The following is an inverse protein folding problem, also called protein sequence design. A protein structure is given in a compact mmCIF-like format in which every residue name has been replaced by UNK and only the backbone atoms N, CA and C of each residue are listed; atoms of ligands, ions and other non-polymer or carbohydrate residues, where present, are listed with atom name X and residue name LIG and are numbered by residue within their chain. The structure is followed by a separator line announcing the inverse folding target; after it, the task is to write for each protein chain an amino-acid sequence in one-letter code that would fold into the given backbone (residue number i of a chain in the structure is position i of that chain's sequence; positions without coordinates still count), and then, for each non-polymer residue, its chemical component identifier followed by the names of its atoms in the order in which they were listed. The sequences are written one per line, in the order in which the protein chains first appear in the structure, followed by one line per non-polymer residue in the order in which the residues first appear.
data_IF_939799707799
#
_entry.id   IF_939799707799
#
_cell.length_a   1.000
_cell.length_b   1.000
_cell.length_c   1.000
_cell.angle_alpha   90.00
_cell.angle_beta   90.00
_cell.angle_gamma   90.00
#
_symmetry.space_group_name_H-M   'P 1'
#
loop_
_entity.id
_entity.type
_entity.pdbx_description
1 polymer ?
#
# COMPACT_ATOMS: atom_id res chain seq x y z
N UNK A 1 8.06 -8.61 21.99
CA UNK A 1 9.27 -9.06 21.41
C UNK A 1 10.00 -10.94 21.41
N UNK A 2 9.81 -11.20 23.41
CA UNK A 2 10.12 -12.72 23.58
C UNK A 2 9.34 -13.68 22.27
N UNK A 3 7.87 -12.88 21.97
CA UNK A 3 7.37 -14.19 21.18
C UNK A 3 7.76 -13.82 19.46
N UNK A 4 9.01 -13.05 19.27
CA UNK A 4 9.46 -12.71 17.88
C UNK A 4 8.68 -11.33 17.18
N UNK A 5 8.12 -11.12 17.90
CA UNK A 5 7.62 -9.55 16.95
C UNK A 5 8.78 -8.72 16.99
N UNK A 6 8.74 -8.37 15.14
CA UNK A 6 9.90 -7.23 14.88
C UNK A 6 9.47 -6.17 14.88
N UNK A 7 8.35 -5.62 14.24
CA UNK A 7 7.69 -4.80 13.32
C UNK A 7 6.08 -4.67 13.54
N UNK A 8 6.02 -3.43 13.71
CA UNK A 8 4.05 -2.69 13.84
C UNK A 8 4.05 -1.99 12.95
N UNK A 9 2.97 -1.77 12.48
CA UNK A 9 2.58 -0.97 11.22
C UNK A 9 0.79 -0.20 12.02
N UNK A 10 1.69 1.11 12.49
CA UNK A 10 0.13 1.31 13.10
C UNK A 10 -0.12 3.16 11.90
N UNK A 11 -1.70 2.54 12.92
CA UNK A 11 -2.09 4.15 12.29
C UNK A 11 -1.64 5.29 12.86
N UNK A 12 -1.30 6.23 12.03
CA UNK A 12 -1.13 7.66 12.85
C UNK A 12 -1.89 9.26 11.98
N UNK A 13 -3.21 9.30 12.39
CA UNK A 13 -4.01 10.26 11.18
C UNK A 13 -3.43 11.89 11.24
N UNK A 14 -3.10 12.06 12.65
CA UNK A 14 -2.94 13.53 12.95
C UNK A 14 -2.01 13.88 13.72
N UNK A 15 -0.78 14.76 13.34
CA UNK A 15 -0.89 15.14 14.96
C UNK A 15 -1.51 16.30 15.21
N UNK A 16 -2.57 16.79 15.03
CA UNK A 16 -4.35 17.37 15.64
C UNK A 16 -4.65 16.38 16.37
N UNK A 17 -4.52 16.94 17.24
CA UNK A 17 -5.75 15.58 18.61
C UNK A 17 -7.02 15.98 18.07
N UNK A 18 -7.81 16.80 17.64
CA UNK A 18 -9.04 16.72 17.54
C UNK A 18 -9.59 15.97 15.98
N UNK A 19 -8.29 15.97 14.99
CA UNK A 19 -8.70 15.73 13.74
C UNK A 19 -8.16 13.86 14.18
N UNK A 20 -7.22 13.78 15.05
CA UNK A 20 -6.91 12.28 15.74
C UNK A 20 -7.75 11.64 15.65
N UNK A 21 -8.64 12.39 17.10
CA UNK A 21 -9.51 11.59 17.73
C UNK A 21 -10.66 11.34 16.66
N UNK A 22 -11.23 12.27 15.78
CA UNK A 22 -12.13 12.09 15.07
C UNK A 22 -12.34 10.82 14.03
N UNK A 23 -11.04 10.84 13.28
CA UNK A 23 -10.46 9.98 12.40
C UNK A 23 -10.59 8.63 13.21
N UNK A 24 -10.10 8.59 14.21
CA UNK A 24 -9.85 7.50 15.05
C UNK A 24 -11.48 7.16 15.82
N UNK A 25 -12.37 8.29 15.74
CA UNK A 25 -13.47 7.63 16.37
C UNK A 25 -13.11 7.47 17.97
N UNK A 26 -12.05 8.04 18.18
CA UNK A 26 -11.54 7.61 20.08
C UNK A 26 -11.08 8.88 20.53
N UNK A 27 -11.67 9.03 21.93
CA UNK A 27 -10.81 9.78 22.51
C UNK A 27 -9.57 9.74 23.05
N UNK A 28 -8.75 10.53 22.94
CA UNK A 28 -7.05 10.85 23.46
C UNK A 28 -6.46 9.33 22.52
N UNK A 29 -6.50 9.24 21.36
CA UNK A 29 -6.49 8.54 20.55
C UNK A 29 -5.07 9.32 20.51
N UNK A 30 -3.87 10.37 20.02
CA UNK A 30 -2.90 10.87 19.42
C UNK A 30 -1.71 10.06 20.77
N UNK A 31 -2.42 10.42 21.61
CA UNK A 31 -1.42 10.42 23.57
C UNK A 31 -1.84 8.59 23.48
N UNK A 32 -2.03 8.24 23.07
CA UNK A 32 -2.74 6.78 23.09
C UNK A 32 -1.98 5.86 21.89
N UNK A 33 -1.73 6.48 20.53
CA UNK A 33 -0.70 6.24 20.31
C UNK A 33 0.91 6.20 20.22
N UNK A 34 1.11 8.20 20.71
CA UNK A 34 2.36 8.26 20.90
C UNK A 34 3.31 6.96 22.18
N UNK A 35 2.10 6.95 23.04
CA UNK A 35 2.30 5.97 24.43
C UNK A 35 2.48 4.53 23.72
N UNK A 36 1.87 4.43 22.57
CA UNK A 36 2.11 2.88 22.13
C UNK A 36 3.69 2.61 21.40
N UNK A 37 3.53 3.64 20.29
CA UNK A 37 4.80 3.63 19.80
C UNK A 37 6.12 3.81 20.80
N UNK A 38 6.38 5.10 21.77
CA UNK A 38 7.28 5.12 22.67
C UNK A 38 7.55 3.42 23.47
N UNK A 39 6.79 2.81 23.69
CA UNK A 39 6.65 1.08 24.54
C UNK A 39 7.29 0.46 23.67
N UNK A 40 7.26 0.53 22.17
CA UNK A 40 7.45 -0.21 21.40
C UNK A 40 8.78 -0.03 20.58
N UNK A 41 9.33 1.15 20.42
CA UNK A 41 10.66 1.38 20.22
C UNK A 41 11.50 1.14 21.31
N UNK A 42 11.36 1.52 22.87
CA UNK A 42 12.17 1.08 23.29
C UNK A 42 12.23 -0.07 23.87
N UNK A 43 11.39 -0.87 23.80
CA UNK A 43 11.78 -2.76 23.13
C UNK A 43 12.24 -3.48 22.40
N UNK A 44 12.87 -2.11 21.38
CA UNK A 44 13.67 -2.78 20.42
C UNK A 44 12.37 -3.21 19.37
N UNK A 45 11.26 -2.84 19.15
CA UNK A 45 10.54 -3.11 17.69
C UNK A 45 10.32 -2.18 16.67
N UNK A 46 10.55 -2.16 15.92
CA UNK A 46 10.80 -1.18 14.54
C UNK A 46 9.12 -0.72 14.55
N UNK A 47 8.62 0.36 14.08
CA UNK A 47 7.38 1.04 14.06
C UNK A 47 7.25 2.07 12.70
N UNK A 48 6.70 1.37 12.10
CA UNK A 48 5.56 2.22 10.52
C UNK A 48 5.06 3.02 11.12
N UNK A 49 4.68 4.31 10.90
CA UNK A 49 3.86 4.74 11.09
C UNK A 49 2.90 4.99 9.63
N UNK A 50 1.43 4.74 9.76
CA UNK A 50 0.56 5.25 8.12
C UNK A 50 -0.47 6.16 8.23
N UNK A 51 -0.49 6.89 8.14
CA UNK A 51 -1.88 7.78 7.67
C UNK A 51 -2.44 7.69 6.44
N UNK A 52 -3.34 7.37 6.49
CA UNK A 52 -4.39 7.67 5.45
C UNK A 52 -4.77 8.92 5.01
N UNK A 53 -4.62 9.31 4.02
CA UNK A 53 -4.66 10.48 3.09
C UNK A 53 -6.21 11.30 3.33
N UNK A 54 -6.90 12.00 3.86
CA UNK A 54 -7.85 12.69 3.90
C UNK A 54 -7.49 14.05 3.76
N UNK A 55 -8.72 14.93 3.19
CA UNK A 55 -9.07 16.29 2.70
C UNK A 55 -8.82 17.06 4.22
N UNK A 56 -9.53 16.53 5.40
CA UNK A 56 -8.72 17.03 6.50
C UNK A 56 -7.81 17.11 7.06
N UNK A 57 -6.75 16.08 6.65
CA UNK A 57 -5.70 15.74 7.68
C UNK A 57 -4.41 16.09 6.40
N UNK A 58 -4.40 16.35 5.07
CA UNK A 58 -3.88 16.59 4.36
C UNK A 58 -2.55 17.81 4.47
N UNK A 59 -3.14 18.37 5.28
CA UNK A 59 -2.28 19.91 5.24
C UNK A 59 -1.31 19.42 6.93
N UNK A 60 -1.44 18.09 7.48
CA UNK A 60 -0.89 17.97 8.73
C UNK A 60 0.23 17.24 8.55
N UNK A 61 -0.07 16.46 7.11
CA UNK A 61 1.28 15.29 6.60
C UNK A 61 2.71 15.83 7.11
N UNK A 62 3.18 16.27 6.79
CA UNK A 62 5.07 17.03 7.26
C UNK A 62 4.94 17.20 9.06
N UNK A 63 4.32 17.81 9.50
CA UNK A 63 4.19 17.82 11.03
C UNK A 63 4.11 16.45 11.75
N UNK A 64 2.73 15.93 11.24
CA UNK A 64 2.81 14.03 11.54
C UNK A 64 4.23 13.17 11.42
N UNK A 65 4.89 13.55 10.19
CA UNK A 65 6.07 12.40 9.79
C UNK A 65 6.84 12.87 10.79
N UNK A 66 7.12 14.71 11.10
CA UNK A 66 8.63 15.18 12.09
C UNK A 66 8.08 14.68 13.06
N UNK A 67 6.96 14.43 14.10
CA UNK A 67 6.71 13.83 15.51
C UNK A 67 6.74 12.04 14.87
N UNK A 68 6.33 11.48 14.33
CA UNK A 68 7.19 10.02 14.12
C UNK A 68 8.25 10.00 14.00
N UNK A 69 8.99 10.66 12.97
CA UNK A 69 10.41 10.80 13.64
C UNK A 69 10.94 10.80 14.89
N UNK A 70 10.35 12.07 15.52
CA UNK A 70 10.49 12.37 16.73
C UNK A 70 10.69 11.28 17.85
N UNK A 71 9.39 10.12 17.73
CA UNK A 71 8.96 8.95 18.56
C UNK A 71 9.78 7.81 17.89
N UNK A 72 10.47 7.92 16.99
CA UNK A 72 11.27 6.73 16.75
C UNK A 72 10.72 5.98 15.41
N UNK A 73 10.10 6.11 14.99
CA UNK A 73 9.01 5.27 13.79
C UNK A 73 10.79 5.27 12.63
N UNK A 74 10.47 4.39 12.25
CA UNK A 74 11.53 4.14 11.28
C UNK A 74 11.32 4.01 9.40
N UNK A 75 9.38 4.26 9.55
CA UNK A 75 9.21 4.40 8.28
C UNK A 75 7.82 5.39 9.09
N UNK A 76 7.17 6.14 7.67
CA UNK A 76 6.00 6.76 7.21
C UNK A 76 5.68 7.11 6.12
N UNK A 77 4.21 6.21 6.37
CA UNK A 77 3.69 6.04 4.68
C UNK A 77 2.98 6.90 4.10
N UNK A 78 2.22 7.24 3.72
CA UNK A 78 0.72 8.22 3.06
C UNK A 78 -0.29 7.23 2.33
N UNK A 79 -1.26 6.65 2.74
CA UNK A 79 -1.79 5.68 2.01
C UNK A 79 -3.21 6.48 1.78
N UNK A 80 -3.71 6.44 0.14
CA UNK A 80 -4.77 7.15 -0.32
C UNK A 80 -6.26 6.08 0.18
N UNK A 81 -6.85 7.19 0.61
CA UNK A 81 -7.97 6.96 1.21
C UNK A 81 -8.71 6.00 -0.03
N UNK A 82 -9.49 4.43 0.29
CA UNK A 82 -10.46 4.21 -0.10
C UNK A 82 -11.32 4.62 0.15
N UNK A 83 -12.67 4.86 -0.74
CA UNK A 83 -14.05 5.18 -0.05
C UNK A 83 -14.74 3.75 0.10
N UNK A 84 -15.85 4.26 1.34
CA UNK A 84 -16.52 2.63 1.86
C UNK A 84 -17.11 2.34 -0.05
N UNK A 85 -17.16 1.34 0.37
CA UNK A 85 -18.19 0.33 -0.61
C UNK A 85 -19.30 1.51 -0.93
N UNK A 86 -20.11 1.00 -2.44
CA UNK A 86 -20.87 1.47 -2.52
C UNK A 86 -22.46 0.89 -2.00
N UNK A 87 -22.24 0.58 -0.52
CA UNK A 87 -23.47 0.48 -0.09
C UNK A 87 -24.73 1.42 0.05
N UNK A 88 -25.88 1.09 0.25
CA UNK A 88 -26.88 1.74 -0.18
C UNK A 88 -26.77 3.21 0.86
N UNK A 89 -26.20 3.31 1.90
CA UNK A 89 -25.98 4.32 2.81
C UNK A 89 -25.05 5.49 2.55
N UNK A 90 -24.42 4.96 1.40
CA UNK A 90 -23.53 6.15 0.96
C UNK A 90 -23.76 6.89 -0.01
N UNK A 91 -25.12 6.80 -0.81
CA UNK A 91 -26.09 8.18 -1.83
C UNK A 91 -26.56 8.71 -0.98
N UNK A 92 -26.64 8.90 0.15
CA UNK A 92 -27.37 9.82 0.74
C UNK A 92 -26.70 11.38 1.34
N UNK A 93 -25.27 11.45 1.12
CA UNK A 93 -24.66 12.28 1.79
C UNK A 93 -23.09 12.87 0.74
N UNK A 94 -23.57 13.97 -0.14
CA UNK A 94 -22.46 14.60 -1.14
C UNK A 94 -21.33 14.64 -0.34
N UNK A 95 -21.60 14.69 1.22
CA UNK A 95 -20.55 15.48 2.31
C UNK A 95 -18.88 14.66 2.41
N UNK A 96 -19.31 12.92 1.88
CA UNK A 96 -18.15 12.38 2.25
C UNK A 96 -17.70 11.96 0.68
N UNK A 97 -17.54 12.34 -0.10
CA UNK A 97 -17.33 12.46 -1.69
C UNK A 97 -16.05 13.22 -1.63
N UNK A 98 -16.13 14.44 -0.81
CA UNK A 98 -15.37 15.66 -0.52
C UNK A 98 -13.92 15.15 0.18
N UNK A 99 -14.77 14.10 1.06
CA UNK A 99 -13.48 13.66 2.65
C UNK A 99 -12.15 13.56 1.94
N UNK A 100 -12.74 12.34 0.95
CA UNK A 100 -11.75 11.07 0.45
C UNK A 100 -10.96 11.49 -0.92
N UNK A 101 -11.55 12.23 -1.65
CA UNK A 101 -11.44 12.49 -3.25
C UNK A 101 -10.61 13.70 -3.30
N UNK A 102 -9.31 13.83 -2.86
CA UNK A 102 -8.71 14.80 -3.42
C UNK A 102 -8.43 14.90 -4.55
N UNK A 103 -7.89 16.15 -5.32
CA UNK A 103 -7.67 16.39 -6.56
C UNK A 103 -5.89 16.06 -7.24
N UNK A 104 -6.01 16.10 -8.16
CA UNK A 104 -4.55 15.71 -8.79
C UNK A 104 -3.89 16.83 -7.69
N UNK A 105 -3.98 17.94 -8.15
CA UNK A 105 -2.97 18.75 -7.49
C UNK A 105 -2.66 18.48 -5.93
N UNK A 106 -3.80 18.60 -4.53
CA UNK A 106 -3.80 18.05 -4.01
C UNK A 106 -2.96 16.80 -3.44
N UNK A 107 -3.22 15.74 -4.43
CA UNK A 107 -2.59 14.34 -3.98
C UNK A 107 -0.87 14.13 -4.33
N UNK A 108 -0.30 15.73 -5.27
CA UNK A 108 1.24 15.81 -5.89
C UNK A 108 1.64 16.72 -4.32
N UNK A 109 0.94 17.36 -3.92
CA UNK A 109 1.41 18.52 -2.76
C UNK A 109 1.30 17.61 -1.48
N UNK A 110 0.67 16.35 -1.52
CA UNK A 110 0.50 15.52 0.06
C UNK A 110 2.06 14.81 -0.45
N UNK A 111 2.05 14.56 -1.89
CA UNK A 111 3.73 13.12 -2.02
C UNK A 111 4.46 14.39 -1.54
N UNK A 112 4.65 15.19 -2.54
CA UNK A 112 6.10 16.16 -2.11
C UNK A 112 6.26 16.42 -0.13
N UNK A 113 5.27 16.74 0.00
CA UNK A 113 5.76 16.89 1.89
C UNK A 113 6.08 15.53 2.61
N UNK A 114 6.01 14.13 1.87
CA UNK A 114 6.17 12.59 2.27
C UNK A 114 7.79 13.02 2.04
N UNK A 115 8.17 13.71 0.56
CA UNK A 115 9.44 13.35 -0.08
C UNK A 115 10.22 14.56 1.23
N UNK A 116 9.88 15.24 1.49
CA UNK A 116 10.29 16.33 2.08
C UNK A 116 10.40 15.70 3.93
N UNK A 117 9.47 15.31 4.36
CA UNK A 117 10.04 13.85 5.22
C UNK A 117 11.33 13.12 5.19
N UNK A 118 11.28 12.44 4.18
CA UNK A 118 12.51 12.09 3.90
C UNK A 118 13.59 12.13 3.85
N UNK A 119 13.68 13.46 3.07
CA UNK A 119 14.88 14.36 2.90
C UNK A 119 15.45 14.83 4.19
N UNK A 120 14.34 15.42 5.34
CA UNK A 120 15.00 15.92 6.59
C UNK A 120 14.95 15.23 7.97
N UNK A 121 14.44 14.20 7.75
CA UNK A 121 14.87 13.30 8.69
C UNK A 121 15.18 11.94 8.45
N UNK A 122 15.40 11.50 7.42
CA UNK A 122 16.66 10.23 7.03
C UNK A 122 15.46 9.14 6.81
N UNK A 123 14.03 9.23 7.22
CA UNK A 123 13.28 8.38 7.10
C UNK A 123 12.87 8.01 5.91
N UNK A 124 12.47 6.56 5.56
CA UNK A 124 11.75 5.82 4.62
C UNK A 124 10.61 5.99 4.46
N UNK A 125 9.70 6.35 3.43
CA UNK A 125 8.53 6.55 2.98
C UNK A 125 8.38 5.81 2.02
N UNK A 126 6.63 6.09 1.72
CA UNK A 126 5.72 5.27 0.17
C UNK A 126 4.33 5.59 1.13
N UNK A 127 3.81 4.49 -0.17
CA UNK A 127 2.08 4.60 0.17
C UNK A 127 1.83 3.09 0.28
N UNK A 128 0.56 2.76 1.24
CA UNK A 128 0.67 0.98 1.08
C UNK A 128 -0.71 0.88 -0.26
N UNK A 129 -1.16 2.08 -0.62
CA UNK A 129 -2.07 2.01 -1.67
C UNK A 129 -1.74 2.58 -3.03
N UNK A 130 -1.32 1.42 -4.30
CA UNK A 130 -0.53 1.70 -5.39
C UNK A 130 -1.57 3.76 -5.56
N UNK A 131 -0.44 4.42 -6.78
CA UNK A 131 -0.60 5.27 -7.08
C UNK A 131 -0.80 5.06 -9.13
N UNK A 132 -1.48 5.93 -9.70
CA UNK A 132 -1.40 5.55 -11.49
C UNK A 132 0.14 6.17 -12.06
N UNK A 133 1.09 5.30 -12.27
CA UNK A 133 1.97 5.76 -12.91
C UNK A 133 2.10 7.13 -13.92
N UNK A 134 0.82 7.09 -14.71
CA UNK A 134 0.45 8.20 -15.53
C UNK A 134 0.32 9.64 -14.65
N UNK A 135 -0.26 9.23 -13.42
CA UNK A 135 -0.97 10.79 -12.73
C UNK A 135 0.53 11.16 -11.94
N UNK A 136 2.21 10.39 -11.35
CA UNK A 136 3.07 10.46 -11.13
C UNK A 136 4.08 11.29 -12.33
N UNK A 137 3.54 10.71 -13.35
CA UNK A 137 4.50 11.11 -14.02
C UNK A 137 6.19 11.16 -14.84
N UNK A 138 6.81 12.10 -12.96
CA UNK A 138 8.07 11.75 -12.94
C UNK A 138 8.44 11.02 -11.97
N UNK A 139 8.56 9.43 -12.24
CA UNK A 139 8.43 8.18 -11.82
C UNK A 139 10.15 8.40 -10.64
N UNK A 140 11.32 9.02 -10.85
CA UNK A 140 12.83 9.09 -10.58
C UNK A 140 12.13 10.03 -9.22
N UNK A 141 11.72 11.10 -9.09
CA UNK A 141 10.83 11.94 -8.18
C UNK A 141 10.31 11.28 -6.84
N UNK A 142 9.05 10.64 -7.68
CA UNK A 142 8.51 9.87 -6.90
C UNK A 142 8.62 8.15 -6.32
N UNK A 143 9.81 8.38 -7.17
CA UNK A 143 10.17 6.25 -6.70
C UNK A 143 10.18 5.85 -5.81
N UNK A 144 9.56 6.87 -4.90
CA UNK A 144 9.22 5.77 -3.38
C UNK A 144 7.86 5.10 -3.37
N UNK A 145 7.16 5.67 -4.20
CA UNK A 145 5.75 5.36 -4.37
C UNK A 145 5.50 4.72 -5.55
N UNK A 146 6.99 4.24 -6.83
CA UNK A 146 6.80 3.50 -7.96
C UNK A 146 6.82 1.79 -7.21
N UNK A 147 6.72 1.04 -8.46
CA UNK A 147 6.96 -0.21 -8.53
C UNK A 147 6.35 -1.35 -7.45
N UNK A 148 4.74 -0.80 -6.65
CA UNK A 148 4.33 -1.62 -5.59
C UNK A 148 3.95 -2.65 -6.27
N UNK A 149 2.75 -1.77 -7.49
CA UNK A 149 1.74 -2.30 -8.10
C UNK A 149 0.24 -2.88 -6.93
N UNK A 150 -0.35 -3.21 -7.44
CA UNK A 150 -1.92 -3.88 -6.34
C UNK A 150 -1.11 -5.26 -5.87
N UNK A 151 -0.96 -5.06 -4.75
CA UNK A 151 -0.62 -6.69 -3.97
C UNK A 151 -1.34 -7.49 -4.30
N UNK A 152 -2.79 -6.89 -4.28
CA UNK A 152 -4.27 -8.62 -4.40
C UNK A 152 -4.21 -8.23 -6.04
N UNK A 153 -4.06 -8.03 -7.24
CA UNK A 153 -3.64 -8.12 -8.65
C UNK A 153 -2.72 -8.99 -8.75
N UNK A 154 -1.55 -8.55 -8.03
CA UNK A 154 -0.28 -9.23 -8.24
C UNK A 154 -0.37 -11.19 -7.38
N UNK A 155 -1.19 -11.31 -6.45
CA UNK A 155 -1.59 -11.93 -5.64
C UNK A 155 -0.61 -12.74 -4.53
N UNK A 156 -0.13 -11.73 -4.28
CA UNK A 156 0.96 -11.51 -3.12
C UNK A 156 -0.23 -11.28 -1.72
N UNK A 157 -0.99 -10.71 -1.81
CA UNK A 157 -2.06 -10.85 -0.76
C UNK A 157 -3.55 -11.02 -0.73
N UNK A 158 -4.25 -11.64 0.61
CA UNK A 158 -5.84 -12.22 0.60
C UNK A 158 -5.57 -11.60 2.03
N UNK A 159 -6.91 -11.33 2.50
CA UNK A 159 -7.63 -11.47 3.63
C UNK A 159 -8.51 -11.88 3.57
N UNK A 160 -8.67 -12.54 5.36
CA UNK A 160 -9.88 -13.31 5.95
C UNK A 160 -10.61 -12.36 7.06
N UNK A 161 -11.82 -12.32 6.67
CA UNK A 161 -12.71 -11.60 7.41
C UNK A 161 -12.48 -12.84 8.95
N UNK A 162 -13.64 -11.65 9.86
CA UNK A 162 -14.01 -12.92 10.76
C UNK A 162 -14.87 -14.05 10.89
N UNK A 163 -15.38 -14.08 9.68
CA UNK A 163 -16.42 -15.38 9.40
C UNK A 163 -15.81 -16.19 8.54
N UNK A 164 -14.22 -16.22 8.67
CA UNK A 164 -13.69 -16.86 7.79
C UNK A 164 -13.28 -16.78 6.03
N UNK A 165 -14.24 -15.81 5.58
CA UNK A 165 -14.54 -15.59 4.14
C UNK A 165 -13.23 -15.02 3.53
N UNK A 166 -12.59 -15.24 2.37
CA UNK A 166 -11.79 -15.46 1.60
C UNK A 166 -11.75 -13.85 0.72
N UNK A 167 -10.82 -12.90 0.67
CA UNK A 167 -11.19 -11.60 -0.08
C UNK A 167 -9.86 -11.62 -0.84
N UNK A 168 -10.04 -11.33 -2.16
CA UNK A 168 -8.41 -10.37 -2.81
C UNK A 168 -8.13 -9.53 -1.95
N UNK A 169 -8.84 -8.08 -1.38
CA UNK A 169 -8.59 -6.94 -1.16
C UNK A 169 -9.33 -6.65 0.16
N UNK A 170 -8.90 -6.38 1.47
CA UNK A 170 -10.00 -5.95 2.79
C UNK A 170 -10.91 -4.66 2.22
N UNK A 171 -10.76 -4.15 1.18
CA UNK A 171 -11.67 -3.57 0.60
C UNK A 171 -13.04 -3.69 -0.17
N UNK A 172 -12.61 -5.12 -0.57
CA UNK A 172 -13.64 -5.94 -1.69
C UNK A 172 -14.50 -6.84 -0.92
N UNK A 173 -15.57 -6.68 -1.14
CA UNK A 173 -17.04 -7.44 -0.27
C UNK A 173 -16.99 -8.67 -1.18
N UNK A 174 -16.47 -9.28 -1.69
CA UNK A 174 -16.91 -10.50 -2.89
C UNK A 174 -15.89 -11.02 -2.45
N UNK A 175 -16.81 -12.59 -1.99
CA UNK A 175 -16.23 -13.63 -1.24
C UNK A 175 -15.85 -14.89 -2.15
N UNK A 176 -14.37 -15.08 -2.15
CA UNK A 176 -13.95 -16.44 -3.36
C UNK A 176 -13.75 -17.76 -2.45
N UNK A 177 -14.57 -17.82 -1.38
CA UNK A 177 -14.59 -18.98 -0.55
C UNK A 177 -14.38 -18.69 1.15
N UNK A 178 -14.72 -19.75 1.53
CA UNK A 178 -14.25 -19.80 3.32
C UNK A 178 -13.30 -20.77 3.85
N UNK A 179 -12.47 -20.61 5.03
CA UNK A 179 -11.32 -21.17 5.15
C UNK A 179 -11.93 -22.31 5.93
N UNK A 180 -12.94 -22.25 6.74
CA UNK A 180 -13.83 -23.46 7.47
C UNK A 180 -14.20 -24.68 6.40
N UNK A 181 -14.09 -23.84 5.04
CA UNK A 181 -15.09 -25.33 4.15
C UNK A 181 -14.16 -25.34 3.07
N UNK A 182 -13.30 -25.03 2.60
CA UNK A 182 -12.32 -25.49 1.34
C UNK A 182 -10.67 -24.73 2.12
N UNK A 183 -9.82 -25.62 1.34
CA UNK A 183 -8.42 -24.81 1.61
C UNK A 183 -8.04 -23.24 0.98
N UNK A 184 -7.11 -22.51 1.85
CA UNK A 184 -6.51 -21.26 1.05
C UNK A 184 -6.06 -21.36 -0.45
N UNK A 185 -5.39 -22.46 -0.49
CA UNK A 185 -4.78 -22.86 -1.37
C UNK A 185 -5.64 -23.24 -2.53
N UNK A 186 -6.63 -23.95 -2.74
CA UNK A 186 -7.79 -24.38 -3.39
C UNK A 186 -8.68 -22.94 -4.19
N UNK A 187 -9.11 -22.01 -2.94
CA UNK A 187 -9.28 -21.33 -3.35
C UNK A 187 -8.80 -19.89 -3.71
N UNK A 188 -6.89 -19.48 -3.55
CA UNK A 188 -6.21 -19.02 -4.41
C UNK A 188 -6.16 -19.52 -5.53
N UNK A 189 -5.95 -20.71 -6.28
CA UNK A 189 -5.54 -21.03 -7.48
C UNK A 189 -7.16 -21.13 -8.06
N UNK A 190 -8.10 -21.26 -7.60
CA UNK A 190 -8.84 -21.70 -8.57
C UNK A 190 -9.81 -20.35 -8.86
N UNK A 191 -10.63 -19.67 -7.64
CA UNK A 191 -11.61 -18.18 -7.48
C UNK A 191 -10.74 -17.09 -7.60
N UNK A 192 -9.65 -17.03 -7.16
CA UNK A 192 -9.04 -16.06 -6.86
C UNK A 192 -7.91 -15.67 -8.03
N UNK A 193 -8.10 -16.79 -8.74
CA UNK A 193 -7.10 -16.48 -10.19
C UNK A 193 -7.36 -15.69 -11.35
N UNK A 194 -8.58 -15.14 -11.39
CA UNK A 194 -9.25 -14.17 -12.47
C UNK A 194 -8.51 -12.94 -11.82
N UNK A 195 -8.45 -12.38 -10.59
CA UNK A 195 -8.00 -11.34 -10.33
C UNK A 195 -6.74 -11.50 -10.54
N UNK A 196 -5.61 -12.94 -9.98
CA UNK A 196 -4.48 -12.82 -10.19
C UNK A 196 -4.05 -12.78 -11.71
N UNK A 197 -4.95 -13.50 -12.70
CA UNK A 197 -4.83 -13.22 -14.17
C UNK A 197 -4.58 -11.58 -14.80
N UNK A 198 -4.94 -10.55 -14.24
CA UNK A 198 -4.94 -9.16 -14.53
C UNK A 198 -6.25 -8.76 -15.31
N UNK A 199 -7.62 -9.66 -15.42
CA UNK A 199 -8.32 -9.57 -16.27
C UNK A 199 -8.89 -7.55 -15.73
N UNK A 200 -9.03 -7.35 -14.34
CA UNK A 200 -9.36 -6.79 -13.87
C UNK A 200 -8.60 -5.07 -13.64
N UNK A 201 -8.02 -5.03 -15.15
CA UNK A 201 -7.11 -3.50 -15.72
C UNK A 201 -8.24 -2.80 -16.53
N UNK A 202 -7.85 -1.08 -16.59
CA UNK A 202 -8.90 -0.46 -17.07
C UNK A 202 -8.60 -0.78 -18.29
N UNK A 203 -9.48 -0.85 -19.39
CA UNK A 203 -9.28 -0.68 -21.07
C UNK A 203 -8.58 0.50 -21.41
N UNK A 204 -8.89 1.70 -20.77
CA UNK A 204 -7.83 3.10 -20.90
C UNK A 204 -6.32 3.14 -21.07
N UNK A 205 -5.88 1.50 -20.08
CA UNK A 205 -4.50 1.09 -19.89
C UNK A 205 -4.25 0.58 -21.38
N UNK A 206 -4.77 -0.10 -22.55
CA UNK A 206 -4.40 -0.62 -23.03
C UNK A 206 -3.00 -0.35 -24.30
N UNK A 207 -1.85 -1.17 -23.90
CA UNK A 207 -0.98 -0.22 -24.85
C UNK A 207 0.10 0.18 -24.04
N UNK A 208 -0.08 0.13 -22.83
CA UNK A 208 0.65 1.54 -21.91
C UNK A 208 2.11 0.49 -21.48
N UNK A 209 3.39 0.86 -21.54
CA UNK A 209 4.47 0.34 -21.19
C UNK A 209 4.36 0.15 -19.81
N UNK A 210 3.92 0.79 -19.42
CA UNK A 210 3.88 0.51 -17.46
C UNK A 210 3.03 -0.33 -16.86
N UNK A 211 2.25 -1.39 -17.67
CA UNK A 211 0.88 -1.80 -17.12
C UNK A 211 1.31 -3.01 -16.66
N UNK A 212 2.14 -3.26 -16.57
CA UNK A 212 2.91 -4.59 -15.93
C UNK A 212 3.25 -4.22 -14.26
N UNK A 213 3.63 -3.19 -14.13
CA UNK A 213 3.88 -2.12 -12.99
C UNK A 213 3.35 -1.43 -11.84
N UNK A 214 2.14 -0.94 -13.01
CA UNK A 214 1.10 -0.17 -12.75
C UNK A 214 -0.12 -0.83 -12.25
N UNK A 215 -0.70 -1.83 -13.08
CA UNK A 215 -1.78 -2.48 -12.76
C UNK A 215 -2.89 -1.44 -12.51
N UNK A 216 -3.00 -0.32 -13.36
CA UNK A 216 -4.31 0.35 -13.41
C UNK A 216 -4.58 1.17 -12.32
N UNK A 217 -3.30 1.59 -11.15
CA UNK A 217 -3.57 2.16 -9.88
C UNK A 217 -4.15 1.21 -9.24
N UNK A 218 -5.41 1.69 -8.36
CA UNK A 218 -5.96 0.47 -7.25
C UNK A 218 -7.73 0.31 -7.47
N UNK A 219 -8.03 -0.76 -7.75
CA UNK A 219 -9.09 -1.22 -8.05
C UNK A 219 -10.10 -1.11 -7.26
N UNK A 220 -9.74 -0.83 -5.56
CA UNK A 220 -11.00 -0.96 -5.05
C UNK A 220 -11.12 0.64 -4.88
N UNK A 221 -10.07 1.90 -5.27
CA UNK A 221 -11.11 3.04 -5.41
C UNK A 221 -11.42 3.20 -6.85
N UNK A 222 -11.22 2.76 -8.02
CA UNK A 222 -11.56 2.79 -8.89
C UNK A 222 -13.59 2.41 -8.36
N UNK A 223 -13.12 1.04 -8.37
CA UNK A 223 -14.94 0.46 -8.04
C UNK A 223 -15.74 1.19 -7.07
N UNK A 224 -15.35 1.95 -6.07
CA UNK A 224 -15.49 3.03 -5.13
C UNK A 224 -16.57 4.33 -5.41
N UNK A 225 -16.04 4.87 -6.49
CA UNK A 225 -16.09 5.64 -7.52
C UNK A 225 -16.96 5.25 -8.54
N UNK A 226 -16.46 4.58 -9.05
CA UNK A 226 -17.70 4.03 -10.48
C UNK A 226 -18.32 2.76 -10.19
N UNK A 227 -18.37 2.14 -9.11
CA UNK A 227 -19.41 1.14 -9.08
C UNK A 227 -18.61 -0.40 -9.37
N UNK A 228 -18.03 -0.67 -9.98
CA UNK A 228 -17.49 -1.64 -10.80
C UNK A 228 -15.73 -1.21 -10.30
N UNK A 229 -15.37 -2.41 -10.31
CA UNK A 229 -13.98 -3.07 -10.84
C UNK A 229 -13.60 -2.52 -12.59
N UNK A 230 -11.94 -2.76 -12.49
CA UNK A 230 -11.73 -2.92 -14.17
C UNK A 230 -12.02 -0.95 -14.86
N UNK A 231 -12.26 -0.29 -14.08
CA UNK A 231 -12.23 1.44 -14.55
C UNK A 231 -11.07 2.28 -14.35
N UNK A 232 -11.91 3.30 -14.84
CA UNK A 232 -10.64 4.41 -14.25
C UNK A 232 -10.82 4.81 -13.36
N UNK A 233 -9.17 4.56 -12.78
CA UNK A 233 -8.84 5.57 -11.31
C UNK A 233 -9.05 6.60 -11.15
N UNK A 234 -9.32 7.33 -9.92
CA UNK A 234 -9.66 9.23 -9.98
C UNK A 234 -8.36 9.83 -10.59
N UNK A 235 -7.34 9.25 -10.60
CA UNK A 235 -5.90 10.11 -10.96
C UNK A 235 -5.47 9.18 -12.00
N UNK A 236 -5.88 8.77 -12.77
CA UNK A 236 -5.51 8.38 -14.25
C UNK A 236 -5.53 9.72 -15.51
N UNK A 237 -4.88 9.66 -16.07
CA UNK A 237 -4.39 10.78 -16.74
C UNK A 237 -3.76 10.47 -18.21
N UNK A 238 -3.88 9.41 -18.07
CA UNK A 238 -3.41 8.30 -19.72
C UNK A 238 -2.55 7.66 -19.34
N UNK A 239 -2.17 6.78 -20.51
CA UNK A 239 -1.15 5.90 -20.86
C UNK A 239 0.25 6.34 -21.29
N UNK A 240 0.24 7.78 -21.92
CA UNK A 240 2.04 8.04 -22.06
C UNK A 240 2.43 9.23 -21.49
N UNK A 241 1.93 9.35 -20.01
CA UNK A 241 1.71 10.82 -19.53
C UNK A 241 3.20 10.59 -18.23
N UNK A 242 3.84 9.34 -18.84
CA UNK A 242 5.44 9.48 -17.80
C UNK A 242 6.80 10.11 -18.72
N UNK A 243 7.31 10.55 -18.53
CA UNK A 243 8.87 11.01 -18.68
C UNK A 243 9.37 9.73 -19.05
N UNK A 244 9.89 9.90 -19.81
CA UNK A 244 10.96 8.41 -20.61
C UNK A 244 11.87 8.40 -20.13
N UNK A 245 12.70 8.74 -19.23
CA UNK A 245 13.74 8.70 -18.99
C UNK A 245 14.34 7.79 -17.45
N UNK A 246 12.70 7.46 -16.86
CA UNK A 246 12.57 6.37 -16.20
C UNK A 246 13.72 5.23 -16.13
N UNK A 247 14.77 5.26 -15.34
CA UNK A 247 15.32 3.83 -15.13
C UNK A 247 14.90 3.13 -14.43
N UNK A 248 14.10 2.49 -14.17
CA UNK A 248 14.17 1.37 -13.09
C UNK A 248 15.70 0.65 -12.74
N UNK A 249 15.84 1.03 -11.68
CA UNK A 249 17.36 0.76 -11.15
C UNK A 249 16.87 -1.05 -11.64
N UNK A 250 17.40 -1.08 -12.39
CA UNK A 250 18.00 -2.01 -13.30
C UNK A 250 17.96 -3.28 -12.21
N UNK A 251 16.91 -3.83 -12.42
CA UNK A 251 16.63 -5.64 -11.60
C UNK A 251 17.44 -6.34 -12.39
N UNK A 252 18.05 -5.98 -13.13
CA UNK A 252 19.18 -6.79 -13.78
C UNK A 252 20.31 -6.75 -13.23
N UNK A 253 20.55 -6.01 -12.16
CA UNK A 253 21.72 -5.91 -11.24
C UNK A 253 21.57 -7.13 -10.12
N UNK A 254 19.95 -7.32 -9.85
CA UNK A 254 19.70 -8.39 -8.85
C UNK A 254 19.70 -9.91 -9.71
N UNK A 255 19.20 -9.76 -10.98
CA UNK A 255 19.32 -11.06 -11.71
C UNK A 255 20.30 -11.36 -12.25
N UNK A 256 21.41 -10.48 -12.12
CA UNK A 256 23.04 -10.85 -13.16
C UNK A 256 23.85 -10.86 -11.46
N UNK A 257 23.91 -10.84 -10.49
CA UNK A 257 24.20 -10.83 -9.43
C UNK A 257 23.42 -12.35 -8.52
N UNK A 258 22.71 -12.63 -9.00
CA UNK A 258 21.87 -14.05 -9.12
C UNK A 258 22.36 -15.37 -9.58
N UNK A 259 22.69 -14.84 -10.90
CA UNK A 259 23.14 -15.47 -12.08
C UNK A 259 24.92 -16.04 -12.04
N UNK A 260 25.58 -15.09 -11.65
CA UNK A 260 26.89 -15.11 -11.00
C UNK A 260 27.61 -16.05 -9.74
N UNK A 261 26.43 -16.97 -9.55
CA UNK A 261 27.28 -17.71 -8.62
C UNK A 261 27.59 -17.58 -7.03
N UNK A 262 27.05 -16.44 -6.72
CA UNK A 262 27.85 -16.11 -5.72
C UNK A 262 27.22 -15.99 -4.36
N UNK A 263 28.00 -16.61 -4.00
CA UNK A 263 27.54 -17.30 -2.02
C UNK A 263 27.26 -16.04 -1.47
N UNK A 264 25.55 -15.80 -1.17
CA UNK A 264 24.84 -15.23 -0.46
C UNK A 264 25.08 -15.21 1.07
N UNK A 265 25.13 -14.17 1.74
CA UNK A 265 25.07 -14.64 3.07
C UNK A 265 23.82 -14.45 3.38
N UNK A 266 22.67 -15.20 3.67
CA UNK A 266 21.33 -14.97 4.12
C UNK A 266 21.49 -14.53 5.67
N UNK A 267 20.94 -13.23 5.36
CA UNK A 267 20.76 -12.21 6.87
C UNK A 267 19.37 -12.98 7.51
N UNK A 268 19.57 -13.43 8.54
CA UNK A 268 18.85 -13.99 9.89
C UNK A 268 17.46 -13.53 9.85
N UNK A 269 17.01 -12.74 9.53
CA UNK A 269 16.00 -12.27 9.04
C UNK A 269 14.57 -12.74 7.51
N UNK A 270 15.64 -13.31 7.06
CA UNK A 270 14.69 -13.98 5.73
C UNK A 270 14.20 -15.54 6.13
N UNK A 271 12.88 -15.33 6.27
CA UNK A 271 12.00 -16.48 6.14
C UNK A 271 12.26 -17.00 4.87
N UNK A 272 12.53 -18.51 4.88
CA UNK A 272 12.06 -19.41 3.91
C UNK A 272 11.33 -20.24 3.92
N UNK A 273 9.89 -20.39 2.94
CA UNK A 273 9.20 -21.33 3.46
C UNK A 273 9.79 -22.57 1.93
N UNK A 274 9.78 -24.05 2.07
CA UNK A 274 9.75 -24.51 0.98
C UNK A 274 8.38 -25.32 0.78
N UNK A 275 8.25 -24.79 -0.59
CA UNK A 275 6.66 -25.59 -1.07
C UNK A 275 7.59 -26.70 -2.14
N UNK A 276 6.41 -27.83 -2.57
CA UNK A 276 7.13 -28.59 -3.54
C UNK A 276 7.57 -28.02 -5.04
N UNK A 277 8.82 -28.43 -4.86
CA UNK A 277 9.67 -27.90 -6.08
C UNK A 277 10.28 -26.75 -6.46
N UNK A 278 9.71 -25.82 -5.62
CA UNK A 278 10.76 -24.60 -5.26
C UNK A 278 10.80 -23.98 -3.75
N UNK A 279 11.36 -22.25 -3.50
CA UNK A 279 11.81 -22.11 -1.96
C UNK A 279 11.37 -20.62 -2.65
N UNK A 280 10.07 -20.60 -1.82
CA UNK A 280 9.95 -18.97 -1.44
C UNK A 280 10.99 -18.36 -0.75
N UNK A 281 11.13 -17.07 -1.26
CA UNK A 281 12.29 -16.22 -0.56
C UNK A 281 11.26 -14.72 -0.76
N UNK A 282 10.76 -14.54 0.61
CA UNK A 282 10.35 -13.32 0.96
C UNK A 282 11.54 -12.33 1.23
N UNK A 283 11.79 -11.21 0.17
CA UNK A 283 12.75 -10.23 0.37
C UNK A 283 11.74 -9.32 1.13
N UNK A 284 12.55 -8.53 1.58
CA UNK A 284 12.06 -7.03 2.95
C UNK A 284 11.07 -6.19 1.81
N UNK A 285 10.80 -6.78 0.86
CA UNK A 285 10.12 -5.41 0.13
C UNK A 285 8.86 -5.68 -0.60
N UNK A 286 8.66 -7.01 -0.58
CA UNK A 286 7.25 -7.48 -0.49
C UNK A 286 7.06 -8.33 -2.20
N UNK A 287 8.70 -8.51 -2.67
CA UNK A 287 8.96 -9.23 -4.08
C UNK A 287 9.14 -11.06 -3.32
N UNK A 288 8.46 -11.58 -4.34
CA UNK A 288 8.80 -13.28 -3.89
C UNK A 288 9.35 -14.16 -4.95
N UNK A 289 11.06 -13.81 -4.95
CA UNK A 289 11.56 -14.60 -5.71
C UNK A 289 10.77 -16.05 -6.04
N UNK A 290 10.99 -16.60 -6.55
CA UNK A 290 10.75 -18.34 -6.61
C UNK A 290 12.12 -18.81 -7.45
N UNK A 291 12.92 -19.60 -6.52
CA UNK A 291 14.20 -20.02 -7.01
C UNK A 291 14.06 -21.72 -7.36
#
# INVERSE_FOLDING_TARGET
REAGLDHILTSFPSIDKKENDYIMQSNNSLEKIMRGIKACVRNGIRISANMVILRANMDKIYDTGKLAASLGCDKFFITRAVPPSYSETSKSDNSTEDLYNLTHEETKKCLDEVLRIKKDFKMRVGSLVSYPLCFLEDLDKYRDFVGRGCPSQSGHRMSINANGDLHVCVHEEESYGNVFKTSIQEVYQNEMRTWHNKSKRYSGCKGCEYIEMCESGCQMISAAVNGETATKDPLYVGPNNVKKDFNLVDDKGIYDVIKKNEKFKVRNTLRFRQEKGFILVNIRWGNTISV
#
